data_IF_752102507160
#
_entry.id   IF_752102507160
#
_cell.length_a   1.000
_cell.length_b   1.000
_cell.length_c   1.000
_cell.angle_alpha   90.00
_cell.angle_beta   90.00
_cell.angle_gamma   90.00
#
_symmetry.space_group_name_H-M   'P 1'
#
loop_
_entity.id
_entity.type
_entity.pdbx_description
1 polymer ?
#
# COMPACT_ATOMS: atom_id res chain seq x y z
N UNK A 1 13.20 -3.72 34.40
CA UNK A 1 13.56 -4.23 33.27
C UNK A 1 12.42 -3.87 32.00
N UNK A 2 13.01 -3.60 30.75
CA UNK A 2 12.71 -2.82 29.70
C UNK A 2 12.08 -4.02 28.64
N UNK A 3 10.97 -4.22 28.25
CA UNK A 3 10.40 -5.10 27.85
C UNK A 3 10.86 -4.38 26.23
N UNK A 4 10.91 -5.33 25.71
CA UNK A 4 11.21 -5.50 23.38
C UNK A 4 9.82 -4.42 23.03
N UNK A 5 9.74 -3.89 22.16
CA UNK A 5 8.06 -3.28 21.75
C UNK A 5 7.95 -4.69 21.09
N UNK A 6 6.75 -4.34 21.14
CA UNK A 6 5.86 -5.96 20.33
C UNK A 6 5.87 -5.58 18.89
N UNK A 7 5.84 -6.65 18.10
CA UNK A 7 5.88 -7.02 16.99
C UNK A 7 4.27 -7.09 16.46
N UNK A 8 3.43 -6.34 16.04
CA UNK A 8 2.32 -5.96 14.95
C UNK A 8 2.30 -6.26 14.23
N UNK A 9 0.99 -6.61 13.40
CA UNK A 9 0.43 -6.61 12.19
C UNK A 9 -0.81 -5.60 11.88
N UNK A 10 -0.69 -4.58 11.01
CA UNK A 10 -1.50 -3.91 10.50
C UNK A 10 -2.68 -4.98 9.84
N UNK A 11 -3.64 -4.95 10.17
CA UNK A 11 -4.66 -5.45 9.36
C UNK A 11 -6.32 -4.20 9.64
N UNK A 12 -6.07 -4.06 7.85
CA UNK A 12 -7.47 -3.31 7.65
C UNK A 12 -8.57 -4.16 6.75
N UNK A 13 -9.54 -4.07 7.34
CA UNK A 13 -10.75 -4.76 6.50
C UNK A 13 -11.81 -4.04 5.58
N UNK A 14 -12.07 -3.70 4.63
CA UNK A 14 -12.74 -2.56 4.23
C UNK A 14 -13.73 -3.24 3.14
N UNK A 15 -15.06 -3.06 3.17
CA UNK A 15 -16.01 -3.65 1.64
C UNK A 15 -16.31 -2.31 0.98
N UNK A 16 -16.46 -2.54 -0.24
CA UNK A 16 -16.39 -1.55 -1.49
C UNK A 16 -17.81 -2.00 -2.24
N UNK A 17 -18.53 -0.84 -2.44
CA UNK A 17 -19.56 -0.96 -3.51
C UNK A 17 -19.26 -1.32 -4.81
N UNK A 18 -18.65 -2.05 -5.56
CA UNK A 18 -17.80 -2.74 -6.50
C UNK A 18 -17.86 -3.91 -6.91
N UNK A 19 -18.12 -4.31 -7.88
CA UNK A 19 -17.48 -5.93 -8.43
C UNK A 19 -15.97 -6.65 -8.09
N UNK A 20 -15.84 -7.43 -8.13
CA UNK A 20 -14.53 -8.03 -7.54
C UNK A 20 -13.38 -7.45 -8.55
N UNK A 21 -13.62 -7.97 -9.67
CA UNK A 21 -12.95 -7.17 -11.09
C UNK A 21 -12.18 -5.81 -10.87
N UNK A 22 -12.97 -4.86 -10.60
CA UNK A 22 -12.99 -3.56 -10.27
C UNK A 22 -11.93 -3.07 -9.13
N UNK A 23 -12.45 -3.71 -8.23
CA UNK A 23 -11.50 -4.08 -6.76
C UNK A 23 -9.64 -4.25 -7.36
N UNK A 24 -10.04 -5.71 -8.18
CA UNK A 24 -8.64 -6.12 -8.36
C UNK A 24 -7.75 -5.53 -9.30
N UNK A 25 -8.92 -4.50 -10.37
CA UNK A 25 -7.71 -3.40 -11.35
C UNK A 25 -7.42 -2.42 -10.19
N UNK A 26 -8.22 -2.19 -8.98
CA UNK A 26 -7.67 -0.70 -8.34
C UNK A 26 -6.10 -1.21 -8.06
N UNK A 27 -5.97 -2.32 -7.63
CA UNK A 27 -4.57 -2.73 -7.40
C UNK A 27 -3.32 -3.28 -8.66
N UNK A 28 -4.18 -3.67 -9.70
CA UNK A 28 -2.82 -3.89 -10.54
C UNK A 28 -2.45 -3.52 -11.65
N UNK A 29 -3.84 -1.91 -11.99
CA UNK A 29 -3.38 -0.97 -13.03
C UNK A 29 -2.99 0.10 -12.59
N UNK A 30 -1.97 0.51 -13.43
CA UNK A 30 -1.17 1.63 -12.95
C UNK A 30 -2.58 3.36 -13.02
N UNK A 31 -3.54 3.49 -13.88
CA UNK A 31 -3.74 4.14 -13.69
C UNK A 31 -4.89 4.32 -12.39
N UNK A 32 -4.95 3.14 -12.05
CA UNK A 32 -5.65 3.02 -10.64
C UNK A 32 -4.73 3.20 -9.57
N UNK A 33 -3.92 2.98 -9.52
CA UNK A 33 -2.84 3.08 -8.29
C UNK A 33 -2.65 4.43 -8.09
N UNK A 34 -2.48 5.25 -9.51
CA UNK A 34 -1.68 6.71 -9.15
C UNK A 34 -3.32 7.69 -8.71
N UNK A 35 -4.40 7.12 -8.40
CA UNK A 35 -6.04 7.50 -7.85
C UNK A 35 -5.76 7.19 -6.64
N UNK A 36 -5.12 6.30 -6.31
CA UNK A 36 -5.53 6.22 -4.59
C UNK A 36 -4.31 5.66 -3.53
N UNK A 37 -2.92 5.72 -4.15
CA UNK A 37 -1.87 5.93 -3.55
C UNK A 37 -1.22 7.15 -2.87
N UNK A 38 -1.08 6.93 -1.48
CA UNK A 38 -0.65 7.69 -0.81
C UNK A 38 -1.94 8.31 0.26
N UNK A 39 -1.44 8.44 1.57
CA UNK A 39 -2.42 8.94 2.16
C UNK A 39 -3.07 10.85 1.56
N UNK A 40 -3.73 11.30 2.38
CA UNK A 40 -4.26 12.70 2.54
C UNK A 40 -3.12 13.53 1.75
N UNK A 41 -3.83 14.27 0.95
CA UNK A 41 -3.00 15.85 0.23
C UNK A 41 -1.74 15.20 -0.20
N UNK A 42 -1.42 14.06 -0.34
CA UNK A 42 -0.34 13.09 -1.31
C UNK A 42 -0.95 12.93 -2.67
N UNK A 43 -0.60 13.18 -3.74
CA UNK A 43 -0.79 12.25 -4.98
C UNK A 43 0.59 11.65 -5.54
N UNK A 44 -0.18 10.28 -6.66
CA UNK A 44 0.93 9.34 -7.18
C UNK A 44 1.02 10.19 -8.71
N UNK A 45 2.02 10.85 -8.73
CA UNK A 45 2.50 11.02 -10.06
C UNK A 45 2.87 10.19 -10.90
N UNK A 46 3.15 8.93 -10.63
CA UNK A 46 3.76 7.75 -11.02
C UNK A 46 3.72 6.53 -10.55
N UNK A 47 3.29 5.63 -11.62
CA UNK A 47 3.07 4.11 -11.25
C UNK A 47 3.74 3.07 -12.23
N UNK A 48 4.69 2.55 -11.98
CA UNK A 48 5.27 1.59 -13.54
C UNK A 48 4.92 -0.02 -13.07
N UNK A 49 3.95 -0.10 -13.46
CA UNK A 49 3.67 -1.91 -13.12
C UNK A 49 3.93 -2.91 -13.87
N UNK A 50 4.33 -4.12 -13.09
CA UNK A 50 4.98 -5.31 -13.54
C UNK A 50 4.12 -6.12 -12.72
N UNK A 51 2.56 -6.21 -12.80
CA UNK A 51 2.11 -7.17 -11.69
C UNK A 51 1.75 -8.59 -12.10
N UNK A 52 2.71 -9.86 -12.32
CA UNK A 52 3.34 -11.12 -12.39
C UNK A 52 3.88 -11.34 -10.76
N UNK A 53 3.69 -12.45 -10.48
CA UNK A 53 5.04 -13.15 -9.65
C UNK A 53 6.49 -12.99 -10.10
N UNK A 54 7.19 -12.63 -9.42
CA UNK A 54 8.40 -12.56 -9.55
C UNK A 54 8.52 -10.90 -10.10
N UNK A 55 7.57 -10.02 -10.63
CA UNK A 55 7.72 -8.93 -10.94
C UNK A 55 7.82 -7.98 -9.98
N UNK A 56 8.36 -6.88 -10.31
CA UNK A 56 8.13 -5.83 -9.45
C UNK A 56 7.65 -4.23 -9.92
N UNK A 57 6.57 -4.00 -8.87
CA UNK A 57 6.24 -2.59 -9.22
C UNK A 57 6.63 -1.25 -8.87
N UNK A 58 7.04 -0.06 -9.80
CA UNK A 58 8.24 0.99 -8.83
C UNK A 58 6.54 1.98 -8.73
N UNK A 59 6.31 2.70 -7.91
CA UNK A 59 5.06 3.60 -7.44
C UNK A 59 5.79 4.92 -6.67
N UNK A 60 5.36 5.69 -6.67
CA UNK A 60 5.47 6.87 -6.42
C UNK A 60 4.50 7.42 -5.49
N UNK A 61 4.66 8.24 -4.15
CA UNK A 61 3.65 9.34 -3.98
C UNK A 61 4.68 10.71 -3.67
N UNK A 62 3.90 11.70 -4.04
CA UNK A 62 4.07 13.05 -3.42
C UNK A 62 3.29 13.88 -2.16
N UNK A 63 4.61 14.19 -1.55
CA UNK A 63 3.88 15.00 -0.04
C UNK A 63 3.40 16.40 -0.85
N UNK A 64 2.58 16.61 -0.15
CA UNK A 64 2.08 18.13 -0.54
C UNK A 64 3.43 19.46 -0.45
N UNK A 65 3.04 20.32 -1.03
CA UNK A 65 4.07 21.42 -0.57
C UNK A 65 4.63 21.98 0.96
N UNK A 66 3.51 21.86 1.54
CA UNK A 66 3.69 22.13 3.24
C UNK A 66 4.55 21.44 4.23
N UNK A 67 4.78 20.05 3.26
CA UNK A 67 5.50 18.95 3.83
C UNK A 67 6.80 18.74 2.81
N UNK A 68 7.43 19.13 2.18
CA UNK A 68 8.25 19.96 1.36
C UNK A 68 8.34 19.24 0.01
N UNK A 69 7.23 18.38 -0.46
CA UNK A 69 7.04 18.20 -1.84
C UNK A 69 7.19 17.43 -2.77
N UNK A 70 8.58 16.15 -1.82
CA UNK A 70 9.18 15.43 -2.27
C UNK A 70 8.25 14.64 -2.51
N UNK A 71 8.97 13.62 -3.46
CA UNK A 71 8.92 12.18 -4.21
C UNK A 71 9.24 10.85 -3.38
N UNK A 72 8.08 10.08 -2.68
CA UNK A 72 8.54 8.75 -2.22
C UNK A 72 8.49 7.71 -3.16
N UNK A 73 9.45 6.86 -3.31
CA UNK A 73 9.67 5.44 -4.50
C UNK A 73 9.06 4.50 -3.14
N UNK A 74 8.38 3.25 -3.85
CA UNK A 74 8.53 2.17 -3.55
C UNK A 74 8.22 0.95 -4.33
N UNK A 75 9.26 -0.36 -4.25
CA UNK A 75 8.72 -1.47 -4.80
C UNK A 75 8.01 -2.03 -4.56
N UNK A 76 6.80 -2.51 -5.19
CA UNK A 76 6.16 -3.75 -4.69
C UNK A 76 6.54 -5.49 -5.87
N UNK A 77 6.89 -6.18 -4.96
CA UNK A 77 7.59 -7.28 -5.71
C UNK A 77 6.83 -8.59 -5.31
N UNK A 78 6.55 -9.00 -6.28
CA UNK A 78 5.07 -10.15 -5.67
C UNK A 78 5.70 -11.37 -5.46
N UNK A 79 4.92 -12.20 -4.52
CA UNK A 79 5.62 -13.43 -4.40
C UNK A 79 4.07 -14.34 -4.65
N UNK A 80 3.51 -13.58 -4.65
CA UNK A 80 1.86 -14.67 -5.08
C UNK A 80 1.18 -14.06 -5.48
N UNK A 81 0.23 -14.27 -6.33
CA UNK A 81 -1.06 -13.67 -7.07
C UNK A 81 -2.02 -15.16 -7.64
N UNK A 82 -2.65 -14.87 -7.02
CA UNK A 82 -4.21 -15.74 -6.90
C UNK A 82 -4.92 -14.90 -7.58
N UNK A 83 -5.32 -14.66 -8.75
CA UNK A 83 -6.44 -13.98 -9.53
C UNK A 83 -7.78 -13.49 -8.84
N UNK A 84 -7.89 -12.44 -8.89
CA UNK A 84 -9.13 -11.85 -7.90
C UNK A 84 -9.40 -12.60 -6.29
N UNK A 85 -8.54 -13.06 -5.96
CA UNK A 85 -8.34 -14.01 -4.29
C UNK A 85 -7.13 -13.39 -3.72
N UNK A 86 -5.89 -13.22 -4.21
CA UNK A 86 -4.76 -12.49 -3.18
C UNK A 86 -3.79 -11.88 -3.81
N UNK A 87 -3.39 -10.91 -3.12
CA UNK A 87 -1.45 -10.58 -3.69
C UNK A 87 -1.00 -10.65 -2.39
N UNK A 88 0.19 -11.06 -2.39
CA UNK A 88 1.24 -10.72 -1.75
C UNK A 88 2.47 -10.57 -1.91
N UNK A 89 3.02 -9.33 -1.39
CA UNK A 89 4.37 -8.88 -1.86
C UNK A 89 5.04 -8.38 -1.06
N UNK A 90 5.98 -7.81 -1.50
CA UNK A 90 6.93 -7.12 -0.76
C UNK A 90 7.26 -5.91 -0.44
N UNK A 91 7.24 -4.69 0.23
CA UNK A 91 7.13 -3.38 -0.13
C UNK A 91 8.36 -3.19 0.81
N UNK A 92 9.22 -2.25 -0.32
CA UNK A 92 10.49 -1.75 0.21
C UNK A 92 10.76 -0.13 -0.49
N UNK A 93 11.04 0.28 0.22
CA UNK A 93 11.31 1.98 0.09
C UNK A 93 12.66 2.07 -1.18
N UNK A 94 12.70 3.00 -1.90
CA UNK A 94 13.04 2.70 -3.15
C UNK A 94 13.65 4.24 -3.49
N UNK A 95 14.52 4.35 -4.95
CA UNK A 95 14.82 5.68 -5.15
C UNK A 95 14.02 5.39 -6.60
N UNK A 96 14.25 6.63 -7.29
CA UNK A 96 13.51 6.70 -9.09
C UNK A 96 13.65 5.47 -9.80
N UNK A 97 14.88 4.70 -9.58
CA UNK A 97 15.18 3.41 -10.50
C UNK A 97 14.80 2.62 -9.83
N UNK A 98 14.16 2.73 -9.08
CA UNK A 98 13.82 1.34 -7.75
C UNK A 98 14.97 0.36 -7.50
N UNK A 99 15.47 0.99 -6.90
CA UNK A 99 17.03 0.27 -6.09
C UNK A 99 16.68 0.98 -4.50
N UNK A 100 16.81 0.19 -3.60
CA UNK A 100 16.38 -0.36 -2.09
C UNK A 100 17.12 0.87 -1.31
N UNK A 101 16.37 1.75 -0.68
CA UNK A 101 16.85 3.03 0.14
C UNK A 101 16.71 2.65 1.51
N UNK A 102 17.95 2.53 2.57
CA UNK A 102 17.49 2.60 4.02
C UNK A 102 16.77 3.64 4.24
N UNK A 103 15.58 3.21 5.01
CA UNK A 103 14.53 4.11 5.46
C UNK A 103 15.29 5.50 6.64
N UNK A 104 16.43 5.10 6.83
CA UNK A 104 16.99 6.06 7.62
C UNK A 104 17.60 7.17 6.63
N UNK A 105 18.10 7.30 5.32
CA UNK A 105 18.18 7.77 4.53
C UNK A 105 17.07 8.82 3.89
N UNK A 106 16.06 8.56 4.41
CA UNK A 106 14.75 9.16 3.73
C UNK A 106 14.11 9.62 5.45
N UNK A 107 14.65 9.82 6.03
CA UNK A 107 14.22 10.73 7.56
C UNK A 107 13.21 9.84 8.34
N UNK A 108 12.92 8.48 8.38
CA UNK A 108 12.15 7.52 9.02
C UNK A 108 13.25 7.19 9.97
N UNK A 109 12.22 6.96 10.66
CA UNK A 109 12.44 6.44 12.55
C UNK A 109 13.05 4.97 12.07
N UNK A 110 13.78 4.54 13.24
CA UNK A 110 15.11 3.28 12.61
C UNK A 110 14.00 1.94 13.03
N UNK A 111 13.02 2.19 13.16
CA UNK A 111 11.69 1.15 13.31
C UNK A 111 10.61 0.65 12.21
N UNK A 112 11.01 1.73 11.00
CA UNK A 112 10.33 1.49 10.53
C UNK A 112 10.74 0.02 9.29
N UNK A 113 9.64 -0.41 9.03
CA UNK A 113 9.95 -2.11 8.54
C UNK A 113 11.23 -1.76 7.20
N UNK A 114 12.07 -2.72 6.62
CA UNK A 114 12.60 -2.79 5.34
C UNK A 114 11.90 -3.37 4.70
N UNK A 115 11.98 -4.69 4.36
CA UNK A 115 11.51 -5.55 3.40
C UNK A 115 10.07 -5.73 3.94
N UNK A 116 9.00 -5.27 3.87
CA UNK A 116 7.81 -5.33 4.52
C UNK A 116 7.06 -6.27 3.45
N UNK A 117 6.82 -7.13 4.72
CA UNK A 117 5.46 -8.21 3.82
C UNK A 117 4.03 -7.23 3.78
N UNK A 118 3.64 -8.04 2.82
CA UNK A 118 1.90 -7.50 2.62
C UNK A 118 1.43 -8.27 1.95
N UNK A 119 0.09 -8.37 2.11
CA UNK A 119 -0.91 -8.71 1.61
C UNK A 119 -2.07 -8.40 1.69
N UNK A 120 -3.17 -9.09 0.81
CA UNK A 120 -4.37 -8.27 -0.10
C UNK A 120 -5.22 -9.47 -0.55
N UNK A 121 -6.18 -9.68 0.23
CA UNK A 121 -6.95 -10.72 0.30
C UNK A 121 -8.61 -10.02 -0.14
N UNK A 122 -9.21 -11.04 -1.31
CA UNK A 122 -9.91 -10.57 -2.11
C UNK A 122 -11.33 -11.38 -1.64
N UNK A 123 -12.82 -10.90 -1.54
CA UNK A 123 -14.31 -11.73 -1.30
C UNK A 123 -15.08 -11.39 -1.97
N UNK A 124 -15.54 -12.10 -2.56
CA UNK A 124 -17.05 -11.26 -3.58
C UNK A 124 -17.95 -11.30 -2.01
N UNK A 125 -18.97 -10.55 -1.93
CA UNK A 125 -20.25 -10.35 -0.77
C UNK A 125 -21.13 -10.55 -1.80
N UNK A 126 -20.94 -9.66 -3.26
CA UNK A 126 -22.52 -9.80 -3.86
C UNK A 126 -21.73 -9.44 -5.26
N UNK A 127 -22.86 -9.81 -6.48
CA UNK A 127 -21.94 -8.92 -7.58
C UNK A 127 -22.10 -7.81 -7.64
N UNK A 128 -21.97 -6.78 -6.69
CA UNK A 128 -21.64 -5.45 -6.73
C UNK A 128 -20.91 -5.30 -5.58
N UNK A 129 -20.18 -6.00 -4.57
CA UNK A 129 -20.02 -6.14 -3.59
C UNK A 129 -18.44 -6.61 -2.88
N UNK A 130 -17.55 -5.90 -2.76
CA UNK A 130 -16.31 -7.04 -2.30
C UNK A 130 -15.53 -6.57 -1.21
N UNK A 131 -15.11 -7.51 -0.55
CA UNK A 131 -14.33 -7.24 0.92
C UNK A 131 -13.02 -7.42 0.69
N UNK A 132 -12.22 -6.65 1.33
CA UNK A 132 -10.71 -6.45 0.94
C UNK A 132 -10.18 -6.96 2.44
N UNK A 133 -9.01 -7.69 2.86
CA UNK A 133 -8.28 -7.24 4.01
C UNK A 133 -6.79 -7.17 4.18
N UNK A 134 -6.31 -6.07 3.79
CA UNK A 134 -4.99 -5.57 3.55
C UNK A 134 -4.14 -5.97 4.75
N UNK A 135 -3.08 -7.18 5.02
CA UNK A 135 -2.05 -6.61 5.94
C UNK A 135 -0.98 -6.60 6.03
N UNK A 136 -0.27 -6.05 6.50
CA UNK A 136 1.07 -5.15 6.65
C UNK A 136 1.67 -5.57 7.93
N UNK A 137 2.52 -6.70 7.72
CA UNK A 137 3.15 -7.48 8.58
C UNK A 137 4.35 -7.15 9.35
N UNK A 138 4.81 -7.03 10.72
CA UNK A 138 6.04 -6.83 11.15
C UNK A 138 6.34 -5.77 11.38
N UNK A 139 5.49 -4.43 11.90
CA UNK A 139 5.13 -3.27 12.07
C UNK A 139 5.85 -3.47 14.06
N UNK A 140 6.79 -2.51 13.85
CA UNK A 140 7.18 -2.12 15.40
C UNK A 140 5.76 -1.57 16.61
N UNK A 141 5.23 -1.96 17.12
CA UNK A 141 4.60 -0.91 18.35
C UNK A 141 5.04 0.69 18.32
N UNK A 142 4.03 1.06 18.19
CA UNK A 142 4.65 3.29 18.34
C UNK A 142 3.98 3.64 17.09
N UNK A 143 4.41 4.59 17.77
CA UNK A 143 3.94 6.21 16.70
C UNK A 143 3.84 6.04 14.92
N UNK A 144 4.89 5.10 14.39
CA UNK A 144 4.80 5.05 12.92
C UNK A 144 3.78 3.65 12.34
N UNK A 145 3.46 2.80 13.25
CA UNK A 145 2.31 1.61 13.35
C UNK A 145 1.17 2.71 13.29
N UNK A 146 0.86 4.13 14.07
CA UNK A 146 -0.24 4.53 14.38
C UNK A 146 -0.91 4.88 12.88
N UNK A 147 0.65 6.11 12.26
CA UNK A 147 0.65 6.77 11.63
C UNK A 147 0.16 6.20 9.93
N UNK A 148 1.04 4.83 10.18
CA UNK A 148 0.47 3.81 8.43
C UNK A 148 -0.57 3.50 8.83
N UNK A 149 -1.39 3.17 9.84
CA UNK A 149 -2.71 2.57 10.01
C UNK A 149 -3.28 3.74 9.42
N UNK A 150 -2.98 4.94 9.95
CA UNK A 150 -4.21 6.39 9.53
C UNK A 150 -4.25 6.15 8.01
N UNK A 151 -2.72 5.92 7.39
CA UNK A 151 -2.26 6.43 6.15
C UNK A 151 -3.48 5.83 5.27
N UNK A 152 -3.10 4.38 5.60
CA UNK A 152 -3.56 2.99 5.29
C UNK A 152 -5.16 3.48 4.71
N UNK A 153 -5.62 4.11 5.90
CA UNK A 153 -7.35 4.15 6.01
C UNK A 153 -7.72 5.04 4.50
N UNK A 154 -6.71 6.44 5.34
CA UNK A 154 -6.68 7.31 3.92
C UNK A 154 -6.69 6.50 2.86
N UNK A 155 -5.86 6.10 2.19
CA UNK A 155 -5.49 5.52 1.16
C UNK A 155 -6.85 4.46 0.28
N UNK A 156 -7.64 3.66 1.59
CA UNK A 156 -8.61 2.86 1.19
C UNK A 156 -10.04 3.78 0.88
N UNK A 157 -9.93 5.27 1.56
CA UNK A 157 -11.18 6.34 1.60
C UNK A 157 -10.85 6.57 -0.06
N UNK A 158 -9.90 7.44 -0.30
CA UNK A 158 -9.77 7.40 -2.17
C UNK A 158 -9.97 6.27 -2.89
N UNK A 159 -9.61 4.83 -2.90
CA UNK A 159 -10.23 3.39 -3.63
C UNK A 159 -11.66 3.60 -3.42
N UNK A 160 -12.31 3.71 -2.13
CA UNK A 160 -13.44 3.88 -2.61
C UNK A 160 -14.00 4.70 -3.37
N UNK A 161 -13.65 6.32 -3.32
CA UNK A 161 -14.25 7.51 -4.07
C UNK A 161 -14.02 7.26 -5.72
N UNK A 162 -13.06 6.40 -5.97
CA UNK A 162 -12.62 5.91 -7.86
C UNK A 162 -14.38 5.05 -7.75
N UNK A 163 -14.68 4.00 -7.24
CA UNK A 163 -15.77 3.35 -7.44
C UNK A 163 -17.14 3.50 -7.79
N UNK A 164 -17.50 5.03 -6.34
CA UNK A 164 -18.08 5.69 -6.53
C UNK A 164 -18.88 6.57 -7.71
N UNK A 165 -17.55 6.93 -8.62
CA UNK A 165 -17.76 7.77 -9.62
C UNK A 165 -18.18 6.71 -11.24
N UNK A 166 -18.65 5.34 -11.44
CA UNK A 166 -18.87 4.74 -12.26
C UNK A 166 -20.50 4.25 -12.10
#
# INVERSE_FOLDING_TARGET
MNSAPKTLHLTITRVFDAPIEKVWKAWSKAEYVMLWWGPDFFTSPSAKMDFREGGTSLVCMRAPKQFGGQDIYSTWKYKKIVPLQSIEYIHILADKEGNSVDPAALGMPPDFPRDQRNAVTFKPLASNRTEITVTEYDWTEGKMFELSKTGLEQCLNKMAAIFAKD
#
